data_IF_960182070424
#
_entry.id   IF_960182070424
#
_cell.length_a   1.000
_cell.length_b   1.000
_cell.length_c   1.000
_cell.angle_alpha   90.00
_cell.angle_beta   90.00
_cell.angle_gamma   90.00
#
_symmetry.space_group_name_H-M   'P 1'
#
loop_
_entity.id
_entity.type
_entity.pdbx_description
1 polymer ?
#
# COMPACT_ATOMS: atom_id res chain seq x y z
N UNK A 1 11.21 28.81 -17.90
CA UNK A 1 10.59 27.79 -17.78
C UNK A 1 10.20 28.24 -16.14
N UNK A 2 9.12 28.51 -15.57
CA UNK A 2 9.07 28.77 -14.47
C UNK A 2 9.08 27.56 -13.25
N UNK A 3 9.81 27.73 -12.35
CA UNK A 3 9.77 27.07 -11.28
C UNK A 3 8.59 26.81 -10.67
N UNK A 4 8.18 25.21 -11.01
CA UNK A 4 6.22 24.99 -9.91
C UNK A 4 7.05 25.31 -8.34
N UNK A 5 6.46 26.47 -7.99
CA UNK A 5 7.09 26.92 -7.11
C UNK A 5 6.05 25.38 -5.62
N UNK A 6 6.86 24.42 -4.71
CA UNK A 6 6.32 23.68 -4.37
C UNK A 6 5.40 24.06 -3.23
N UNK A 7 4.55 23.62 -3.36
CA UNK A 7 3.29 23.20 -2.28
C UNK A 7 4.25 23.82 -0.70
N UNK A 8 3.38 24.25 0.31
CA UNK A 8 4.06 24.25 1.78
C UNK A 8 3.50 22.97 2.25
N UNK A 9 4.68 21.77 2.34
CA UNK A 9 4.21 21.02 2.91
C UNK A 9 3.63 20.85 4.14
N UNK A 10 2.82 20.47 4.92
CA UNK A 10 2.27 19.77 6.22
C UNK A 10 2.91 19.18 6.67
N UNK A 11 3.24 19.92 7.83
CA UNK A 11 3.98 18.80 8.72
C UNK A 11 3.51 16.93 9.73
N UNK A 12 3.65 16.29 8.98
CA UNK A 12 3.12 15.14 8.96
C UNK A 12 3.05 14.74 10.79
N UNK A 13 3.44 14.74 11.44
CA UNK A 13 4.05 15.11 13.02
C UNK A 13 2.90 15.79 13.63
N UNK A 14 2.61 17.29 12.96
CA UNK A 14 1.33 17.94 13.51
C UNK A 14 -0.33 17.49 13.15
N UNK A 15 -0.45 16.62 11.89
CA UNK A 15 -1.56 15.96 11.52
C UNK A 15 -1.93 14.91 12.15
N UNK A 16 -0.52 14.29 12.81
CA UNK A 16 -0.89 12.95 13.78
C UNK A 16 -1.21 13.29 15.15
N UNK A 17 -0.74 14.14 15.48
CA UNK A 17 -0.70 14.70 16.65
C UNK A 17 -1.96 15.28 16.91
N UNK A 18 -2.62 16.26 15.98
CA UNK A 18 -4.25 16.89 15.64
C UNK A 18 -5.55 15.33 15.52
N UNK A 19 -4.64 14.06 14.81
CA UNK A 19 -5.43 13.17 15.22
C UNK A 19 -5.52 12.72 16.28
N UNK A 20 -4.55 12.36 17.29
CA UNK A 20 -4.57 11.12 18.15
C UNK A 20 -5.19 11.99 19.54
N UNK A 21 -5.06 14.01 19.56
CA UNK A 21 -5.80 14.17 20.72
C UNK A 21 -7.11 15.11 19.93
N UNK A 22 -7.73 14.36 18.70
CA UNK A 22 -8.99 14.78 18.48
C UNK A 22 -9.36 16.35 18.56
N UNK A 23 -8.74 16.59 17.45
CA UNK A 23 -8.61 18.12 17.03
C UNK A 23 -9.60 18.30 16.06
N UNK A 24 -10.81 18.08 16.27
CA UNK A 24 -12.16 18.42 15.37
C UNK A 24 -11.86 19.55 13.73
N UNK A 25 -11.44 20.83 14.75
CA UNK A 25 -10.73 22.15 13.93
C UNK A 25 -10.21 22.13 13.06
N UNK A 26 -8.99 21.39 13.52
CA UNK A 26 -7.72 21.66 12.93
C UNK A 26 -7.41 21.65 11.55
N UNK A 27 -8.45 20.49 10.73
CA UNK A 27 -8.58 20.88 9.22
C UNK A 27 -8.83 22.19 8.92
N UNK A 28 -9.92 22.80 9.34
CA UNK A 28 -11.32 24.15 9.25
C UNK A 28 -9.66 25.27 9.29
N UNK A 29 -8.92 25.31 10.28
CA UNK A 29 -8.05 26.27 10.35
C UNK A 29 -7.22 26.44 9.53
N UNK A 30 -6.90 25.58 8.72
CA UNK A 30 -6.05 25.81 7.20
C UNK A 30 -5.95 26.38 6.57
N UNK A 31 -5.26 27.13 5.52
CA UNK A 31 -5.21 27.91 4.93
C UNK A 31 -5.30 27.48 3.28
N UNK A 32 -5.70 28.03 2.35
CA UNK A 32 -6.22 27.46 1.31
C UNK A 32 -5.16 26.29 0.78
N UNK A 33 -3.54 26.76 0.81
CA UNK A 33 -2.54 26.15 -0.07
C UNK A 33 -2.52 24.76 0.61
N UNK A 34 -2.70 25.05 1.79
CA UNK A 34 -2.34 23.67 2.95
C UNK A 34 -3.98 22.78 2.47
N UNK A 35 -5.36 23.32 2.46
CA UNK A 35 -5.92 22.53 2.41
C UNK A 35 -5.94 21.63 0.52
N UNK A 36 -5.80 22.02 0.10
CA UNK A 36 -5.11 21.73 -1.04
C UNK A 36 -3.95 20.43 -1.27
N UNK A 37 -3.20 20.57 -0.16
CA UNK A 37 -1.35 19.91 0.18
C UNK A 37 -2.36 18.94 0.60
N UNK A 38 -3.25 18.43 1.62
CA UNK A 38 -3.56 18.09 2.51
C UNK A 38 -4.39 16.53 1.29
N UNK A 39 -3.53 15.03 1.93
CA UNK A 39 -3.76 14.06 0.85
C UNK A 39 -4.48 13.23 2.23
N UNK A 40 -5.93 13.07 2.13
CA UNK A 40 -6.59 12.35 2.98
C UNK A 40 -5.89 10.71 3.30
N UNK A 41 -5.85 10.01 1.96
CA UNK A 41 -4.95 9.13 1.59
C UNK A 41 -3.90 8.62 2.44
N UNK A 42 -2.40 9.79 1.82
CA UNK A 42 -1.25 9.59 3.03
C UNK A 42 -1.73 9.90 4.18
N UNK A 43 -2.24 10.42 5.18
CA UNK A 43 -3.00 10.70 6.36
C UNK A 43 -3.36 9.01 6.43
N UNK A 44 -4.74 8.63 6.25
CA UNK A 44 -4.85 7.05 6.53
C UNK A 44 -3.98 5.91 6.58
N UNK A 45 -3.23 6.18 5.85
CA UNK A 45 -1.55 5.10 5.71
C UNK A 45 -1.07 5.18 7.10
N UNK A 46 -0.75 6.80 7.46
CA UNK A 46 -0.47 6.94 8.49
C UNK A 46 -0.71 6.58 9.98
N UNK A 47 -1.88 7.21 9.59
CA UNK A 47 -2.78 6.90 11.32
C UNK A 47 -2.72 5.72 11.68
N UNK A 48 -3.28 4.95 10.55
CA UNK A 48 -2.90 3.20 10.91
C UNK A 48 -2.05 2.83 11.34
N UNK A 49 -0.68 3.89 11.60
CA UNK A 49 0.39 2.46 11.42
C UNK A 49 1.26 3.24 13.12
N UNK A 50 0.32 2.81 14.26
CA UNK A 50 0.66 3.28 15.80
C UNK A 50 1.39 2.07 16.10
N UNK A 51 2.65 3.00 16.59
CA UNK A 51 3.71 1.29 17.58
C UNK A 51 3.14 1.65 19.22
N UNK A 52 2.84 0.66 19.74
CA UNK A 52 2.77 0.13 20.98
C UNK A 52 1.36 -0.68 21.48
N UNK A 53 0.63 -0.71 21.98
CA UNK A 53 -0.45 -1.16 22.90
C UNK A 53 -1.53 -0.84 22.12
N UNK A 54 -1.75 0.25 21.65
CA UNK A 54 -2.86 1.03 20.39
C UNK A 54 -2.85 1.00 19.11
N UNK A 55 -1.65 -0.25 18.64
CA UNK A 55 -1.46 -0.07 17.72
C UNK A 55 -3.23 -1.19 16.64
N UNK A 56 -3.55 -1.83 17.54
CA UNK A 56 -4.37 -3.12 16.88
C UNK A 56 -6.07 -1.52 16.70
N UNK A 57 -6.31 -0.73 17.85
CA UNK A 57 -6.94 0.17 17.97
C UNK A 57 -7.12 0.94 16.68
N UNK A 58 -6.01 1.46 16.42
CA UNK A 58 -5.76 2.53 15.67
C UNK A 58 -5.96 1.75 14.34
N UNK A 59 -5.61 0.68 13.79
CA UNK A 59 -5.80 -0.04 12.57
C UNK A 59 -6.85 -0.48 12.42
N UNK A 60 -8.09 -0.72 13.64
CA UNK A 60 -9.76 -1.24 13.51
C UNK A 60 -9.97 0.09 13.07
N UNK A 61 -10.12 1.47 13.84
CA UNK A 61 -10.59 2.51 13.94
C UNK A 61 -10.60 3.39 12.25
N UNK A 62 -9.10 3.46 11.91
CA UNK A 62 -9.40 3.70 10.89
C UNK A 62 -9.39 3.03 9.71
N UNK A 63 -9.49 1.67 9.50
CA UNK A 63 -10.21 0.77 8.89
C UNK A 63 -11.74 1.06 8.93
N UNK A 64 -12.41 1.17 9.82
CA UNK A 64 -14.38 1.31 9.92
C UNK A 64 -14.22 2.50 9.93
N UNK A 65 -13.89 3.88 10.50
CA UNK A 65 -14.05 4.75 10.01
C UNK A 65 -13.76 5.63 8.57
N UNK A 66 -12.69 5.19 8.31
CA UNK A 66 -12.31 5.92 7.08
C UNK A 66 -11.73 5.69 5.75
N UNK A 67 -11.56 4.21 5.65
CA UNK A 67 -10.87 3.30 4.17
C UNK A 67 -12.32 2.83 4.09
N UNK A 68 -12.99 2.20 4.92
CA UNK A 68 -14.32 1.68 4.68
C UNK A 68 -14.92 2.81 3.35
N UNK A 69 -14.98 3.85 4.02
CA UNK A 69 -16.04 5.18 4.10
C UNK A 69 -15.16 5.94 2.70
N UNK A 70 -14.13 5.75 2.51
CA UNK A 70 -12.95 6.75 2.03
C UNK A 70 -13.39 7.59 0.83
N UNK A 71 -14.41 6.58 -0.20
CA UNK A 71 -14.88 7.41 -1.66
C UNK A 71 -15.68 7.72 -1.40
N UNK A 72 -16.63 7.75 -0.44
CA UNK A 72 -17.97 7.98 -0.51
C UNK A 72 -17.80 9.37 0.22
N UNK A 73 -16.69 9.98 1.45
CA UNK A 73 -16.55 11.17 1.83
C UNK A 73 -15.11 11.63 1.29
N UNK A 74 -14.94 10.84 -0.26
CA UNK A 74 -13.71 12.24 -0.68
C UNK A 74 -13.89 13.72 -0.95
N UNK A 75 -15.27 13.46 -1.28
CA UNK A 75 -15.67 15.00 -2.06
C UNK A 75 -16.03 16.04 -1.02
N UNK A 76 -16.17 15.43 0.80
CA UNK A 76 -16.22 15.72 1.73
C UNK A 76 -14.92 16.31 2.93
N UNK A 77 -14.02 16.73 2.25
CA UNK A 77 -12.68 17.02 3.22
C UNK A 77 -12.60 17.30 4.44
N UNK A 78 -13.49 18.19 4.69
CA UNK A 78 -13.92 18.47 6.68
C UNK A 78 -14.38 16.77 6.90
N UNK A 79 -15.15 16.29 6.34
CA UNK A 79 -16.21 14.84 6.80
C UNK A 79 -15.04 13.83 7.16
N UNK A 80 -14.13 13.74 6.28
CA UNK A 80 -12.79 12.76 6.61
C UNK A 80 -11.78 13.24 7.34
N UNK A 81 -12.11 13.84 7.66
CA UNK A 81 -10.79 14.50 8.71
C UNK A 81 -11.83 14.38 9.91
N UNK A 82 -12.73 14.99 10.80
CA UNK A 82 -13.57 14.21 11.48
C UNK A 82 -13.45 12.97 11.58
N UNK A 83 -14.24 11.70 10.91
CA UNK A 83 -13.36 10.87 10.89
C UNK A 83 -12.01 10.09 11.05
N UNK A 84 -11.40 10.59 10.79
CA UNK A 84 -9.92 10.75 11.39
C UNK A 84 -9.88 10.97 12.61
N UNK A 85 -10.30 11.70 13.42
CA UNK A 85 -10.18 12.07 14.85
C UNK A 85 -11.18 11.72 15.82
N UNK A 86 -11.49 10.57 14.94
CA UNK A 86 -12.36 9.28 15.73
C UNK A 86 -11.80 8.43 15.92
N UNK A 87 -10.91 7.91 15.13
CA UNK A 87 -9.72 7.01 15.71
C UNK A 87 -8.59 7.36 16.81
N UNK A 88 -8.67 8.60 16.90
CA UNK A 88 -7.70 9.32 17.62
C UNK A 88 -7.91 8.77 19.59
N UNK A 89 -7.36 8.35 20.59
CA UNK A 89 -7.34 8.06 21.67
C UNK A 89 -7.08 8.85 22.92
N UNK A 90 -6.72 10.24 22.35
CA UNK A 90 -7.02 11.67 23.23
C UNK A 90 -5.59 11.78 23.65
N UNK A 91 -4.31 11.12 23.30
CA UNK A 91 -3.23 11.08 23.64
C UNK A 91 -2.35 10.94 22.34
N UNK A 92 -0.94 11.64 22.32
CA UNK A 92 -0.13 11.46 21.28
C UNK A 92 0.19 10.56 20.90
N UNK A 93 0.79 9.74 20.30
CA UNK A 93 1.31 8.57 19.88
C UNK A 93 2.30 8.51 18.99
N UNK A 94 2.78 7.14 18.64
CA UNK A 94 4.24 7.04 17.81
C UNK A 94 3.60 6.37 16.82
N UNK A 95 3.53 7.38 15.74
CA UNK A 95 3.18 6.83 14.17
C UNK A 95 4.12 6.61 12.93
N UNK A 96 4.47 5.33 12.65
CA UNK A 96 5.55 4.91 11.68
C UNK A 96 5.70 4.07 10.60
N UNK A 97 5.56 4.77 9.21
CA UNK A 97 5.42 4.30 8.22
C UNK A 97 5.76 2.55 8.01
N UNK A 98 4.82 1.98 7.80
CA UNK A 98 4.88 1.04 7.63
C UNK A 98 4.92 0.71 5.99
N UNK A 99 6.08 0.50 5.52
CA UNK A 99 5.77 -0.22 3.79
C UNK A 99 5.10 -1.24 3.68
N UNK A 100 4.03 -0.90 2.61
CA UNK A 100 3.41 -1.97 2.10
C UNK A 100 4.29 -3.28 1.73
N UNK A 101 4.52 -4.21 1.28
CA UNK A 101 4.77 -5.52 0.75
C UNK A 101 5.40 -5.26 -0.58
N UNK A 102 6.20 -5.41 -1.33
CA UNK A 102 6.80 -5.51 -2.41
C UNK A 102 6.05 -6.32 -3.05
N UNK A 103 4.58 -5.73 -3.68
CA UNK A 103 3.66 -7.00 -4.64
C UNK A 103 4.43 -6.64 -6.02
N UNK A 104 5.04 -5.93 -6.09
CA UNK A 104 6.16 -6.34 -7.36
C UNK A 104 6.80 -7.28 -7.14
N UNK A 105 6.62 -8.41 -6.86
CA UNK A 105 7.60 -9.72 -7.55
C UNK A 105 7.87 -9.15 -8.96
N UNK A 106 8.84 -8.98 -9.04
CA UNK A 106 9.78 -9.27 -10.25
C UNK A 106 9.22 -10.37 -11.16
N UNK A 107 8.81 -10.04 -12.15
CA UNK A 107 8.27 -11.26 -12.96
C UNK A 107 8.97 -11.93 -12.59
N UNK A 108 8.45 -13.76 -12.01
CA UNK A 108 9.38 -14.33 -11.97
C UNK A 108 9.41 -15.11 -14.04
N UNK A 109 10.39 -15.07 -14.35
CA UNK A 109 10.22 -15.23 -15.79
C UNK A 109 10.13 -16.60 -16.39
N UNK A 110 10.58 -17.47 -14.95
CA UNK A 110 10.24 -18.91 -14.87
C UNK A 110 8.50 -18.83 -14.88
N UNK A 111 7.84 -18.47 -13.82
CA UNK A 111 6.63 -18.13 -13.33
C UNK A 111 6.06 -18.21 -14.70
N UNK A 112 6.47 -16.80 -15.52
CA UNK A 112 5.59 -16.88 -16.37
C UNK A 112 5.61 -17.55 -18.05
N UNK A 113 6.92 -18.13 -18.22
CA UNK A 113 6.78 -19.25 -19.55
C UNK A 113 6.32 -20.66 -18.76
N UNK A 114 5.84 -20.56 -17.48
CA UNK A 114 5.70 -21.92 -17.19
C UNK A 114 3.97 -21.45 -17.47
N UNK A 115 3.26 -20.57 -17.07
CA UNK A 115 1.93 -19.86 -17.10
C UNK A 115 1.78 -19.83 -18.57
N UNK A 116 2.50 -19.41 -19.61
CA UNK A 116 2.03 -19.20 -20.89
C UNK A 116 2.40 -20.75 -21.53
N UNK A 117 3.11 -21.94 -20.85
CA UNK A 117 3.27 -22.91 -21.47
C UNK A 117 1.51 -24.19 -20.84
N UNK A 118 1.48 -23.70 -19.86
CA UNK A 118 -0.09 -24.40 -19.03
C UNK A 118 -1.20 -23.53 -18.98
N UNK A 119 -1.59 -22.72 -19.66
CA UNK A 119 -2.75 -21.62 -19.66
C UNK A 119 -4.00 -21.95 -18.68
N UNK A 120 -4.13 -23.22 -18.64
CA UNK A 120 -5.56 -23.61 -17.91
C UNK A 120 -5.05 -23.85 -16.61
N UNK A 121 -3.68 -23.50 -15.84
CA UNK A 121 -3.77 -23.99 -14.35
C UNK A 121 -3.99 -22.25 -13.49
N UNK A 122 -4.54 -22.61 -12.40
CA UNK A 122 -4.53 -21.52 -11.96
C UNK A 122 -2.88 -21.00 -11.17
N UNK A 123 -3.00 -19.44 -10.31
CA UNK A 123 -2.04 -18.76 -10.06
C UNK A 123 -1.17 -19.77 -8.96
N UNK A 124 -2.04 -20.60 -7.97
CA UNK A 124 -1.65 -21.46 -6.91
C UNK A 124 -1.49 -23.10 -7.30
N UNK A 125 -1.69 -23.37 -8.26
CA UNK A 125 -1.38 -24.72 -8.99
C UNK A 125 0.05 -24.62 -9.60
N UNK A 126 0.10 -23.14 -10.20
CA UNK A 126 1.58 -23.15 -10.99
C UNK A 126 2.87 -22.60 -9.78
N UNK A 127 2.12 -21.96 -8.56
CA UNK A 127 2.81 -21.49 -7.37
C UNK A 127 3.49 -23.09 -6.58
N UNK A 128 2.38 -24.40 -6.72
CA UNK A 128 2.66 -25.63 -6.39
C UNK A 128 3.55 -26.16 -7.10
N UNK A 129 3.61 -26.11 -8.58
CA UNK A 129 4.41 -26.87 -9.36
C UNK A 129 5.93 -26.28 -9.53
N UNK A 130 5.92 -24.62 -9.44
CA UNK A 130 7.24 -24.49 -9.07
C UNK A 130 8.26 -24.94 -7.97
N UNK A 131 6.84 -24.93 -6.60
CA UNK A 131 7.61 -25.52 -5.18
C UNK A 131 7.97 -26.49 -4.95
N UNK A 132 7.49 -27.68 -5.82
CA UNK A 132 7.83 -29.21 -5.81
C UNK A 132 8.95 -29.53 -7.16
N UNK A 133 9.17 -28.80 -8.36
CA UNK A 133 9.99 -29.30 -8.73
C UNK A 133 11.57 -28.22 -8.92
N UNK A 134 12.76 -29.14 -9.16
CA UNK A 134 14.09 -28.04 -9.40
C UNK A 134 14.35 -27.74 -10.37
N UNK A 135 15.38 -26.52 -10.18
CA UNK A 135 15.54 -25.68 -11.59
C UNK A 135 15.96 -26.54 -12.55
N UNK A 136 16.45 -27.56 -12.36
CA UNK A 136 16.80 -28.41 -13.90
C UNK A 136 15.13 -29.16 -14.68
N UNK A 137 14.49 -29.83 -13.77
CA UNK A 137 13.52 -30.41 -13.73
C UNK A 137 12.48 -29.46 -14.83
N UNK A 138 12.53 -28.43 -13.87
CA UNK A 138 11.65 -27.11 -14.67
C UNK A 138 12.08 -26.74 -16.19
N UNK A 139 13.73 -27.04 -15.90
CA UNK A 139 14.72 -26.67 -17.77
C UNK A 139 14.19 -27.52 -18.81
N UNK A 140 13.84 -28.80 -18.03
CA UNK A 140 13.98 -29.94 -18.89
C UNK A 140 12.31 -29.82 -19.24
N UNK A 141 11.71 -29.64 -18.22
CA UNK A 141 10.33 -29.42 -19.03
C UNK A 141 10.14 -28.78 -19.61
N UNK A 142 10.58 -26.97 -20.07
CA UNK A 142 10.60 -26.09 -20.55
C UNK A 142 11.21 -26.56 -22.12
N UNK A 143 11.98 -27.39 -22.25
CA UNK A 143 12.77 -27.64 -23.39
C UNK A 143 11.81 -28.76 -23.95
N UNK A 144 11.45 -30.22 -23.68
CA UNK A 144 10.00 -30.98 -23.86
C UNK A 144 9.34 -30.23 -24.05
N UNK A 145 8.82 -28.92 -23.42
CA UNK A 145 7.73 -28.05 -24.31
C UNK A 145 7.94 -27.42 -26.07
N UNK A 146 8.96 -27.44 -26.22
CA UNK A 146 9.54 -26.98 -27.48
C UNK A 146 10.56 -25.57 -27.33
N UNK A 147 10.56 -25.01 -25.92
CA UNK A 147 11.12 -23.81 -25.97
C UNK A 147 12.81 -23.85 -26.68
N UNK A 148 13.17 -22.98 -27.64
CA UNK A 148 14.34 -22.69 -28.07
C UNK A 148 15.74 -22.15 -26.70
N UNK A 149 16.80 -23.33 -26.36
CA UNK A 149 17.50 -23.30 -25.90
C UNK A 149 18.43 -21.87 -25.48
N UNK A 150 18.39 -20.60 -26.37
CA UNK A 150 18.37 -18.83 -26.20
C UNK A 150 17.56 -18.78 -24.94
N UNK A 151 15.90 -19.13 -25.45
CA UNK A 151 15.04 -18.36 -24.58
C UNK A 151 15.13 -19.57 -22.86
N UNK A 152 15.59 -20.46 -22.96
CA UNK A 152 15.74 -21.29 -21.61
C UNK A 152 17.02 -20.26 -21.00
N UNK A 153 17.72 -20.02 -21.58
CA UNK A 153 19.23 -19.42 -20.72
C UNK A 153 19.03 -17.73 -20.38
N UNK A 154 17.69 -17.20 -20.82
CA UNK A 154 16.92 -16.31 -20.63
C UNK A 154 16.30 -16.31 -19.19
N UNK A 155 15.09 -17.45 -19.65
CA UNK A 155 14.25 -17.50 -18.54
C UNK A 155 14.92 -18.03 -17.05
N UNK A 156 15.98 -19.08 -17.28
CA UNK A 156 16.66 -19.18 -15.82
C UNK A 156 18.12 -18.58 -15.39
N UNK A 157 18.37 -17.49 -16.15
CA UNK A 157 19.22 -16.42 -15.24
C UNK A 157 18.72 -16.23 -13.89
#
# INVERSE_FOLDING_TARGET
MAAKKKAPAIPLQEVMRAIDVKDRGWYTRLDAEKKKAFSAWMMMRYASCVRGNMSADYLYMVNECVNNRFSDVSKHPELQWLLFTVAGCGKTQNHEYIKPPNTRKKKNKVFTAISDLLPHLKHDELELLLSINSKDELKQYVKDAGVPDKEIKEIFK
#
